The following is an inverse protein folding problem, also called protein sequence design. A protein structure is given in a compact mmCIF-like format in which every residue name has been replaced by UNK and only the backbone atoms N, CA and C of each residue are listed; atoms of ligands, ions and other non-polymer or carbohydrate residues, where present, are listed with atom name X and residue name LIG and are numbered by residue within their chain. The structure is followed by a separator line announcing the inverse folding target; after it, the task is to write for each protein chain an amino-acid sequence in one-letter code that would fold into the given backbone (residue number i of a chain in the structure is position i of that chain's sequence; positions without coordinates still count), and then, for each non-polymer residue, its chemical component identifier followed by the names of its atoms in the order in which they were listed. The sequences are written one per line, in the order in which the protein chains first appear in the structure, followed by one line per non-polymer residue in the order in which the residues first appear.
data_IF_594720529962
#
_entry.id   IF_594720529962
#
_cell.length_a   1.000
_cell.length_b   1.000
_cell.length_c   1.000
_cell.angle_alpha   90.00
_cell.angle_beta   90.00
_cell.angle_gamma   90.00
#
_symmetry.space_group_name_H-M   'P 1'
#
loop_
_entity.id
_entity.type
_entity.pdbx_description
1 polymer ?
#
# COMPACT_ATOMS: atom_id res chain seq x y z
N UNK A 1 -17.59 16.89 -19.91
CA UNK A 1 -17.74 16.27 -18.32
C UNK A 1 -16.82 16.88 -17.62
N UNK A 2 -17.42 17.17 -16.09
CA UNK A 2 -17.33 17.59 -14.95
C UNK A 2 -15.87 16.68 -14.59
N UNK A 3 -16.15 15.31 -14.09
CA UNK A 3 -15.43 14.40 -13.42
C UNK A 3 -13.72 14.37 -14.20
N UNK A 4 -14.18 14.69 -15.78
CA UNK A 4 -12.69 15.16 -16.23
C UNK A 4 -11.85 16.24 -15.87
N UNK A 5 -12.75 17.57 -16.09
CA UNK A 5 -11.95 18.67 -14.80
C UNK A 5 -11.86 18.51 -13.98
N UNK A 6 -12.63 17.72 -13.18
CA UNK A 6 -11.84 17.53 -11.59
C UNK A 6 -10.44 17.01 -11.86
N UNK A 7 -10.07 15.94 -12.53
CA UNK A 7 -9.69 14.74 -12.24
C UNK A 7 -7.78 16.22 -13.30
N UNK A 8 -8.12 16.48 -14.47
CA UNK A 8 -7.07 17.37 -15.25
C UNK A 8 -6.94 18.08 -13.99
N UNK A 9 -7.52 18.80 -13.35
CA UNK A 9 -6.35 19.83 -12.15
C UNK A 9 -4.74 18.89 -11.55
N UNK A 10 -5.25 17.56 -11.21
CA UNK A 10 -4.33 16.72 -10.99
C UNK A 10 -3.27 16.29 -11.86
N UNK A 11 -3.78 16.06 -12.67
CA UNK A 11 -3.16 15.68 -14.39
C UNK A 11 -2.90 16.72 -15.32
N UNK A 12 -2.10 17.53 -15.60
CA UNK A 12 -1.95 18.58 -16.59
C UNK A 12 -1.64 18.07 -17.93
N UNK A 13 -2.73 16.97 -18.43
CA UNK A 13 -2.56 16.82 -19.83
C UNK A 13 -4.41 16.66 -20.13
N UNK A 14 -4.44 17.60 -21.44
CA UNK A 14 -5.79 17.11 -22.11
C UNK A 14 -5.85 15.91 -22.59
N UNK A 15 -6.82 15.27 -23.20
CA UNK A 15 -6.50 14.59 -23.41
C UNK A 15 -6.13 14.80 -25.52
N UNK A 16 -4.90 13.91 -25.69
CA UNK A 16 -4.46 14.02 -27.07
C UNK A 16 -5.87 13.55 -27.90
N UNK A 17 -5.71 14.17 -28.72
CA UNK A 17 -6.95 13.93 -29.49
C UNK A 17 -6.48 12.92 -30.67
N UNK A 18 -6.89 11.72 -30.31
CA UNK A 18 -7.03 9.88 -30.75
C UNK A 18 -7.47 10.25 -32.59
N UNK A 19 -7.87 11.10 -32.64
CA UNK A 19 -8.62 11.56 -34.03
C UNK A 19 -7.41 11.79 -35.10
N UNK A 20 -5.77 11.39 -35.06
CA UNK A 20 -5.30 11.29 -36.34
C UNK A 20 -3.77 10.02 -36.19
N UNK A 21 -4.52 8.71 -36.48
CA UNK A 21 -3.51 8.32 -37.08
C UNK A 21 -4.41 6.89 -37.32
N UNK A 22 -4.96 6.45 -38.02
CA UNK A 22 -4.84 5.22 -39.12
C UNK A 22 -5.70 5.40 -40.16
N UNK A 23 -4.63 5.94 -41.68
CA UNK A 23 -5.22 5.33 -42.55
C UNK A 23 -3.99 4.34 -43.03
N UNK A 24 -4.62 3.44 -43.55
CA UNK A 24 -4.34 2.29 -44.59
C UNK A 24 -4.63 1.16 -44.48
N UNK A 25 -5.59 0.62 -44.74
CA UNK A 25 -5.60 -0.23 -45.81
C UNK A 25 -7.06 -1.04 -46.10
N UNK A 26 -7.58 -0.40 -47.22
CA UNK A 26 -8.56 -1.22 -48.37
C UNK A 26 -9.36 -1.87 -47.93
N UNK A 27 -11.10 -2.16 -47.60
CA UNK A 27 -11.78 -2.49 -49.31
C UNK A 27 -12.20 -3.92 -47.98
N UNK A 28 -13.62 -3.86 -48.41
CA UNK A 28 -15.05 -4.25 -49.17
C UNK A 28 -16.05 -4.09 -48.61
N UNK A 29 -17.03 -3.45 -49.31
CA UNK A 29 -18.58 -2.95 -49.21
C UNK A 29 -19.25 -4.43 -49.78
N UNK A 30 -20.53 -4.56 -50.09
CA UNK A 30 -21.65 -3.09 -48.93
C UNK A 30 -22.63 -4.02 -48.03
N UNK A 31 -23.92 -2.97 -48.32
CA UNK A 31 -25.24 -3.07 -47.73
C UNK A 31 -25.73 -3.66 -46.85
N UNK A 32 -26.42 -3.10 -45.59
CA UNK A 32 -27.93 -2.75 -46.19
C UNK A 32 -28.33 -1.57 -45.06
N UNK A 33 -29.08 -0.65 -45.32
CA UNK A 33 -29.81 0.33 -43.79
C UNK A 33 -30.56 -0.23 -43.09
N UNK A 34 -30.76 0.49 -41.94
CA UNK A 34 -31.95 0.28 -40.95
C UNK A 34 -31.55 1.78 -40.09
N UNK A 35 -32.31 2.75 -40.38
CA UNK A 35 -32.14 3.76 -39.85
C UNK A 35 -33.12 3.59 -38.11
N UNK A 36 -32.35 4.06 -37.20
CA UNK A 36 -33.24 3.91 -35.72
C UNK A 36 -32.91 4.57 -34.95
N UNK A 37 -33.63 6.14 -34.94
CA UNK A 37 -33.57 7.14 -33.94
C UNK A 37 -33.48 6.63 -33.07
N UNK A 38 -32.28 6.53 -31.99
CA UNK A 38 -32.16 6.21 -30.53
C UNK A 38 -31.50 7.82 -29.94
N UNK A 39 -32.36 8.52 -29.13
CA UNK A 39 -31.53 9.92 -28.39
C UNK A 39 -30.98 9.44 -27.57
N UNK A 40 -29.41 10.21 -27.78
CA UNK A 40 -27.93 10.03 -27.23
C UNK A 40 -27.94 9.98 -25.93
N UNK A 41 -27.73 9.12 -25.16
CA UNK A 41 -27.11 8.72 -23.74
C UNK A 41 -25.66 8.75 -24.33
N UNK A 42 -25.11 10.02 -23.93
CA UNK A 42 -23.57 10.28 -24.11
C UNK A 42 -22.56 8.82 -22.96
N UNK A 43 -22.65 7.89 -23.56
CA UNK A 43 -21.94 6.94 -22.65
C UNK A 43 -20.22 7.96 -23.13
N UNK A 44 -20.50 8.25 -21.29
CA UNK A 44 -18.52 8.64 -21.50
C UNK A 44 -18.18 7.29 -20.72
N UNK A 45 -17.10 7.57 -22.19
CA UNK A 45 -16.36 6.18 -22.16
C UNK A 45 -15.21 6.18 -20.55
N UNK A 46 -15.65 5.24 -19.58
CA UNK A 46 -14.95 5.04 -18.54
C UNK A 46 -13.75 5.13 -18.36
N UNK A 47 -12.74 4.81 -19.32
CA UNK A 47 -11.72 5.12 -19.66
C UNK A 47 -11.10 6.83 -19.29
N UNK A 48 -12.23 7.52 -20.13
CA UNK A 48 -11.93 8.89 -19.88
C UNK A 48 -11.23 9.20 -18.33
N UNK A 49 -12.22 8.99 -17.29
CA UNK A 49 -12.52 9.10 -15.69
C UNK A 49 -11.03 8.42 -15.34
N UNK A 50 -10.48 7.70 -15.65
CA UNK A 50 -8.79 7.24 -14.81
C UNK A 50 -8.07 8.27 -15.20
N UNK A 51 -7.28 8.93 -14.01
CA UNK A 51 -6.25 9.57 -13.93
C UNK A 51 -5.04 8.77 -14.74
N UNK A 52 -3.88 9.77 -14.80
CA UNK A 52 -2.80 8.97 -16.00
C UNK A 52 -1.88 8.66 -14.71
N UNK A 53 -1.96 9.14 -13.38
CA UNK A 53 -1.62 8.92 -12.54
C UNK A 53 -1.86 8.30 -11.04
N UNK A 54 -1.46 7.09 -10.71
CA UNK A 54 -2.15 6.93 -9.00
C UNK A 54 -1.93 8.17 -7.70
N UNK A 55 -3.11 8.17 -7.23
CA UNK A 55 -3.15 9.14 -6.69
C UNK A 55 -3.95 9.06 -5.30
N UNK A 56 -3.36 9.36 -4.26
CA UNK A 56 -4.29 8.79 -2.96
C UNK A 56 -4.87 10.18 -2.28
N UNK A 57 -6.07 9.93 -2.16
CA UNK A 57 -6.60 11.48 -1.33
C UNK A 57 -7.40 10.89 -0.22
N UNK A 58 -7.22 12.17 0.68
CA UNK A 58 -7.43 11.94 2.14
C UNK A 58 -9.10 11.60 2.00
N UNK A 59 -9.89 11.42 3.39
CA UNK A 59 -11.26 10.59 3.66
C UNK A 59 -11.58 12.67 3.30
N UNK A 60 -10.66 13.60 4.17
CA UNK A 60 -11.27 14.99 4.54
C UNK A 60 -11.53 15.38 2.36
N UNK A 61 -10.92 14.95 1.59
CA UNK A 61 -10.47 15.94 0.52
C UNK A 61 -11.75 14.62 -0.47
N UNK A 62 -11.96 13.44 -0.11
CA UNK A 62 -12.91 12.56 -1.17
C UNK A 62 -14.47 13.84 -0.77
N UNK A 63 -14.73 13.64 0.74
CA UNK A 63 -15.29 14.61 1.08
C UNK A 63 -15.64 15.84 0.18
N UNK A 64 -14.33 16.72 0.67
CA UNK A 64 -14.92 18.17 -0.24
C UNK A 64 -15.03 18.08 -1.42
N UNK A 65 -14.53 17.20 -2.21
CA UNK A 65 -14.92 16.34 -3.80
C UNK A 65 -16.14 16.26 -4.15
N UNK A 66 -16.72 15.15 -3.52
CA UNK A 66 -17.98 15.07 -3.38
C UNK A 66 -19.34 15.92 -3.01
N UNK A 67 -18.78 17.20 -1.91
CA UNK A 67 -19.30 18.40 -1.85
C UNK A 67 -19.82 19.16 -2.63
N UNK A 68 -18.35 19.45 -3.59
CA UNK A 68 -18.43 20.22 -4.96
C UNK A 68 -19.15 19.60 -5.76
N UNK A 69 -19.00 18.34 -6.36
CA UNK A 69 -19.61 17.88 -7.32
C UNK A 69 -21.36 18.31 -7.34
N UNK A 70 -21.51 18.00 -5.57
CA UNK A 70 -23.29 17.82 -5.32
C UNK A 70 -23.66 19.72 -6.12
N UNK A 71 -22.72 20.21 -4.95
CA UNK A 71 -23.01 21.62 -5.33
C UNK A 71 -23.05 22.19 -6.85
N UNK A 72 -22.36 21.67 -7.57
CA UNK A 72 -22.25 21.86 -8.81
C UNK A 72 -23.13 21.23 -10.30
N UNK A 73 -24.15 19.58 -9.73
CA UNK A 73 -24.75 19.52 -10.32
C UNK A 73 -26.20 20.33 -9.92
N UNK A 74 -26.17 20.92 -8.95
CA UNK A 74 -27.31 21.57 -8.31
C UNK A 74 -27.83 22.92 -8.88
N UNK A 75 -26.26 23.54 -9.58
CA UNK A 75 -26.37 24.68 -9.62
C UNK A 75 -26.11 24.74 -11.56
N UNK A 76 -25.86 23.45 -11.98
CA UNK A 76 -25.86 23.02 -13.41
C UNK A 76 -24.73 24.29 -13.67
N UNK A 77 -23.43 23.64 -13.39
CA UNK A 77 -22.10 24.73 -13.56
C UNK A 77 -21.15 23.66 -13.82
N UNK A 78 -20.04 24.30 -14.42
CA UNK A 78 -18.92 23.59 -14.50
C UNK A 78 -18.17 24.61 -12.66
N UNK A 79 -17.11 23.66 -12.52
CA UNK A 79 -16.41 24.08 -11.40
C UNK A 79 -15.59 25.42 -11.89
N UNK A 80 -14.76 26.32 -11.04
CA UNK A 80 -14.04 27.25 -11.56
C UNK A 80 -12.70 26.81 -10.92
N UNK A 81 -11.50 27.43 -11.39
CA UNK A 81 -10.26 27.22 -11.07
C UNK A 81 -9.94 27.21 -9.72
N UNK A 82 -10.25 28.37 -8.65
CA UNK A 82 -10.14 27.94 -7.14
C UNK A 82 -10.78 27.44 -6.49
N UNK A 83 -12.22 26.49 -7.41
CA UNK A 83 -12.99 25.63 -6.33
C UNK A 83 -12.07 24.36 -6.68
N UNK A 84 -11.55 24.14 -7.66
CA UNK A 84 -10.39 22.95 -7.96
C UNK A 84 -9.23 23.28 -7.02
N UNK A 85 -8.70 24.29 -7.33
CA UNK A 85 -6.63 24.38 -6.52
C UNK A 85 -7.16 24.02 -4.59
N UNK A 86 -8.73 24.57 -4.15
CA UNK A 86 -8.92 24.11 -2.71
C UNK A 86 -9.31 23.05 -2.29
N UNK A 87 -9.35 21.70 -3.19
CA UNK A 87 -9.16 20.20 -2.94
C UNK A 87 -9.02 19.36 -2.20
N UNK A 88 -7.52 19.69 -2.60
CA UNK A 88 -6.24 18.96 -1.59
C UNK A 88 -5.84 20.22 -0.97
N UNK A 89 -5.41 19.26 0.20
CA UNK A 89 -5.31 20.44 1.60
C UNK A 89 -3.62 20.43 1.14
N UNK A 90 -2.96 21.51 1.74
CA UNK A 90 -1.48 21.36 2.19
C UNK A 90 -1.32 20.85 3.46
N UNK A 91 -2.06 20.71 4.33
CA UNK A 91 -2.19 20.78 5.65
C UNK A 91 -3.10 19.12 6.09
N UNK A 92 -2.13 18.10 6.52
CA UNK A 92 -2.95 16.45 6.80
C UNK A 92 -3.54 16.77 7.97
N UNK A 93 -4.95 16.11 8.02
CA UNK A 93 -5.14 15.79 8.83
C UNK A 93 -5.09 14.14 8.92
N UNK A 94 -4.81 13.23 7.15
CA UNK A 94 -4.97 11.96 7.00
C UNK A 94 -3.39 11.18 7.86
N UNK A 95 -3.11 10.19 8.67
CA UNK A 95 -2.71 9.85 8.75
C UNK A 95 -1.99 8.77 8.20
N UNK A 96 -2.53 8.18 6.88
CA UNK A 96 -2.08 7.75 6.15
C UNK A 96 -0.91 8.18 4.64
N UNK A 97 -0.93 9.15 4.76
CA UNK A 97 -0.69 10.33 4.01
C UNK A 97 0.43 10.34 4.78
N UNK A 98 -0.13 10.80 5.80
CA UNK A 98 1.40 11.69 6.71
C UNK A 98 2.26 10.45 7.26
N UNK A 99 1.80 9.55 7.10
CA UNK A 99 3.20 8.05 7.21
C UNK A 99 3.59 7.82 5.55
N UNK A 100 2.94 7.86 5.21
CA UNK A 100 3.41 6.80 3.66
C UNK A 100 3.82 7.73 2.24
N UNK A 101 3.44 9.22 2.72
CA UNK A 101 3.62 10.38 1.97
C UNK A 101 2.73 10.18 0.38
N UNK A 102 2.55 11.03 -0.47
CA UNK A 102 1.78 11.67 -1.64
C UNK A 102 2.94 11.80 -2.60
N UNK A 103 2.71 11.49 -3.72
CA UNK A 103 3.58 12.62 -4.82
C UNK A 103 2.50 12.56 -6.23
N UNK A 104 2.74 13.67 -6.45
CA UNK A 104 2.05 14.26 -7.78
C UNK A 104 3.26 15.24 -8.31
N UNK A 105 3.17 14.52 -9.68
CA UNK A 105 4.20 14.78 -10.65
C UNK A 105 4.04 16.26 -11.30
N UNK A 106 2.64 16.73 -11.37
CA UNK A 106 1.58 18.33 -12.08
C UNK A 106 1.56 18.83 -11.05
N UNK A 107 1.22 18.24 -9.32
CA UNK A 107 1.11 19.16 -8.03
C UNK A 107 2.17 18.99 -7.20
N UNK A 108 2.87 19.28 -7.29
CA UNK A 108 4.12 19.18 -6.39
C UNK A 108 4.26 19.61 -4.90
N UNK A 109 3.60 20.94 -4.84
CA UNK A 109 2.83 21.76 -3.71
C UNK A 109 2.34 21.00 -2.31
N UNK A 110 1.24 19.53 -3.31
CA UNK A 110 0.33 18.96 -2.52
C UNK A 110 1.61 17.17 -1.88
N UNK A 111 2.74 17.47 -2.38
CA UNK A 111 3.87 16.55 -1.77
C UNK A 111 3.44 16.14 -0.61
N UNK A 112 3.97 15.12 -0.28
CA UNK A 112 3.97 14.73 1.35
C UNK A 112 5.32 13.47 1.43
N UNK A 113 6.63 13.83 2.44
CA UNK A 113 7.55 12.89 2.28
C UNK A 113 7.08 12.06 3.61
N UNK A 114 7.43 10.77 2.85
CA UNK A 114 6.81 9.36 3.93
C UNK A 114 7.77 9.62 5.18
N UNK A 115 6.92 9.47 6.39
CA UNK A 115 7.44 9.14 7.94
C UNK A 115 7.84 7.95 8.13
N UNK A 116 7.43 6.86 7.49
CA UNK A 116 7.60 5.82 7.15
C UNK A 116 8.09 5.01 5.89
N UNK A 117 9.26 4.38 6.59
CA UNK A 117 10.06 3.65 5.38
C UNK A 117 9.49 2.14 6.05
N UNK A 118 9.21 1.23 5.10
CA UNK A 118 8.89 -0.65 5.13
C UNK A 118 9.57 -1.27 4.12
N UNK A 119 10.75 -1.99 4.63
CA UNK A 119 11.67 -2.75 3.77
C UNK A 119 10.64 -3.70 3.47
N UNK A 120 11.60 -4.27 2.49
CA UNK A 120 10.32 -6.04 1.43
C UNK A 120 11.06 -7.09 2.54
N UNK A 121 9.97 -7.65 2.81
CA UNK A 121 10.31 -8.71 3.99
C UNK A 121 10.94 -9.93 3.26
N UNK A 122 11.81 -10.34 3.85
CA UNK A 122 13.04 -11.41 3.40
C UNK A 122 12.84 -12.45 4.11
N UNK A 123 13.15 -13.65 3.81
CA UNK A 123 13.51 -15.12 4.21
C UNK A 123 14.33 -15.18 4.96
N UNK A 124 14.43 -15.82 6.46
CA UNK A 124 15.81 -15.91 7.06
C UNK A 124 16.31 -17.47 6.77
N UNK A 125 15.87 -17.85 6.04
CA UNK A 125 16.52 -19.61 5.58
C UNK A 125 15.66 -19.97 3.91
N UNK A 126 16.51 -20.41 3.44
CA UNK A 126 15.33 -21.21 2.03
C UNK A 126 14.41 -21.55 2.09
N UNK A 127 13.70 -21.73 1.08
CA UNK A 127 12.24 -21.72 1.02
C UNK A 127 12.52 -22.61 -0.44
N UNK A 128 10.96 -23.61 0.26
CA UNK A 128 11.02 -24.00 -1.07
C UNK A 128 9.61 -24.17 -1.24
N UNK A 129 9.57 -23.44 -2.81
CA UNK A 129 7.96 -23.68 -2.80
C UNK A 129 7.19 -25.10 -3.89
N UNK A 130 6.39 -25.24 -2.90
CA UNK A 130 5.92 -26.28 -3.85
C UNK A 130 4.56 -25.76 -4.63
N UNK A 131 4.54 -27.00 -5.84
CA UNK A 131 3.13 -26.26 -6.82
C UNK A 131 2.50 -27.53 -6.75
N UNK A 132 0.84 -26.75 -6.93
CA UNK A 132 0.28 -28.23 -6.36
C UNK A 132 -1.02 -27.92 -8.07
N UNK A 133 -0.64 -29.13 -8.55
CA UNK A 133 -1.31 -28.78 -9.55
C UNK A 133 -2.85 -29.35 -9.75
N UNK A 134 -3.85 -28.66 -9.99
CA UNK A 134 -5.54 -29.34 -10.55
C UNK A 134 -6.19 -29.46 -11.26
N UNK A 135 -6.96 -30.55 -10.95
CA UNK A 135 -7.95 -30.17 -12.70
C UNK A 135 -9.31 -30.21 -12.12
N UNK A 136 -9.93 -29.26 -12.95
CA UNK A 136 -11.65 -29.64 -12.57
C UNK A 136 -12.45 -30.16 -13.82
N UNK A 137 -13.15 -31.20 -13.74
CA UNK A 137 -13.88 -32.12 -14.42
C UNK A 137 -15.00 -31.69 -14.24
N UNK A 138 -16.20 -30.58 -15.19
CA UNK A 138 -17.36 -30.75 -15.50
C UNK A 138 -17.91 -31.98 -15.38
N UNK A 139 -18.75 -32.53 -14.36
CA UNK A 139 -19.56 -33.85 -14.37
C UNK A 139 -21.08 -33.52 -14.99
N UNK A 140 -21.38 -32.86 -15.69
CA UNK A 140 -22.49 -32.16 -16.19
C UNK A 140 -22.01 -32.22 -17.71
N UNK A 141 -20.93 -32.52 -18.53
CA UNK A 141 -20.45 -31.94 -19.52
C UNK A 141 -20.21 -33.70 -20.16
N UNK A 142 -21.29 -33.65 -21.18
CA UNK A 142 -21.87 -35.22 -22.02
C UNK A 142 -20.45 -35.55 -22.95
N UNK A 143 -19.28 -34.53 -23.29
CA UNK A 143 -18.47 -34.99 -24.15
C UNK A 143 -18.74 -34.91 -25.59
N UNK A 144 -19.86 -34.40 -25.56
CA UNK A 144 -20.52 -33.66 -27.40
C UNK A 144 -19.62 -32.77 -28.19
N UNK A 145 -18.89 -31.41 -27.26
CA UNK A 145 -18.55 -30.55 -27.84
C UNK A 145 -16.99 -30.46 -27.49
N UNK A 146 -16.52 -31.22 -26.39
CA UNK A 146 -14.95 -31.35 -25.66
C UNK A 146 -15.02 -31.82 -24.44
N UNK A 147 -14.11 -33.06 -24.58
CA UNK A 147 -13.80 -33.83 -23.45
C UNK A 147 -12.89 -33.98 -22.41
N UNK A 148 -12.49 -32.08 -22.73
CA UNK A 148 -11.25 -31.87 -21.91
C UNK A 148 -11.71 -31.48 -20.82
N UNK A 149 -10.69 -31.18 -19.33
CA UNK A 149 -11.12 -30.31 -18.06
C UNK A 149 -11.31 -29.45 -18.49
N UNK A 150 -12.73 -29.23 -17.64
CA UNK A 150 -13.10 -27.43 -17.61
C UNK A 150 -12.41 -26.50 -17.21
N UNK A 151 -11.45 -26.45 -16.28
CA UNK A 151 -10.04 -25.91 -15.85
C UNK A 151 -8.92 -26.53 -15.39
N UNK A 152 -8.10 -26.06 -16.13
CA UNK A 152 -6.78 -26.53 -15.40
C UNK A 152 -6.02 -25.25 -14.53
N UNK A 153 -5.16 -25.47 -13.99
CA UNK A 153 -4.57 -24.70 -12.83
C UNK A 153 -3.53 -25.59 -12.27
N UNK A 154 -2.26 -23.96 -11.71
CA UNK A 154 -1.63 -24.60 -11.00
C UNK A 154 -1.37 -23.46 -9.92
N UNK A 155 -1.32 -23.95 -8.50
CA UNK A 155 -1.36 -23.41 -7.33
C UNK A 155 0.09 -23.48 -6.70
N UNK A 156 1.20 -22.27 -6.77
CA UNK A 156 1.92 -22.61 -5.74
C UNK A 156 1.98 -22.23 -4.19
N UNK A 157 3.03 -22.48 -3.49
CA UNK A 157 2.80 -22.13 -2.05
C UNK A 157 4.13 -22.32 -1.07
N UNK A 158 4.66 -21.60 -0.33
CA UNK A 158 5.37 -21.79 0.23
C UNK A 158 4.91 -21.09 1.97
N UNK A 159 5.71 -21.53 2.94
CA UNK A 159 6.10 -21.64 4.64
C UNK A 159 7.15 -21.17 4.67
N UNK A 160 7.77 -20.19 5.10
CA UNK A 160 8.76 -19.44 5.50
C UNK A 160 8.86 -18.16 6.56
N UNK A 161 9.88 -18.37 7.77
CA UNK A 161 9.96 -17.18 8.62
C UNK A 161 10.98 -16.07 8.06
N UNK A 162 10.33 -14.88 8.23
CA UNK A 162 10.46 -13.55 7.37
C UNK A 162 11.27 -12.68 8.77
N UNK A 163 12.39 -11.68 8.32
CA UNK A 163 12.64 -10.75 9.03
C UNK A 163 11.83 -9.54 7.96
N UNK A 164 11.60 -8.38 8.39
CA UNK A 164 10.93 -7.35 8.38
C UNK A 164 11.68 -6.15 8.87
N UNK A 165 11.94 -5.17 8.08
CA UNK A 165 12.31 -3.80 9.01
C UNK A 165 11.16 -2.81 8.71
N UNK A 166 11.10 -2.25 9.68
CA UNK A 166 10.38 -0.98 9.69
C UNK A 166 10.82 0.42 10.17
N UNK A 167 11.40 1.60 9.64
CA UNK A 167 11.25 3.15 9.97
C UNK A 167 10.99 3.77 10.20
N UNK A 168 10.57 4.38 11.72
CA UNK A 168 9.57 5.54 11.56
C UNK A 168 10.65 6.51 12.02
N UNK A 169 10.30 8.08 11.09
CA UNK A 169 10.62 9.27 11.58
C UNK A 169 9.47 9.90 12.26
N UNK A 170 9.49 9.89 13.41
CA UNK A 170 8.55 10.29 14.35
C UNK A 170 8.69 12.29 14.20
N UNK A 171 9.27 12.36 14.14
CA UNK A 171 9.57 14.08 14.02
C UNK A 171 8.59 14.69 12.95
N UNK A 172 8.87 14.05 11.55
CA UNK A 172 8.64 14.12 10.34
C UNK A 172 6.99 13.96 10.82
N UNK A 173 6.74 12.72 10.88
CA UNK A 173 5.45 12.16 11.24
C UNK A 173 5.07 13.64 11.87
N UNK A 174 5.04 13.94 13.31
CA UNK A 174 4.29 15.29 13.78
C UNK A 174 4.54 16.34 12.88
N UNK A 175 5.25 16.63 12.33
CA UNK A 175 5.46 17.73 11.33
C UNK A 175 4.30 17.56 9.95
N UNK A 176 4.00 16.80 9.96
CA UNK A 176 3.40 16.25 8.44
C UNK A 176 1.61 16.16 9.43
N UNK A 177 1.33 16.04 9.95
CA UNK A 177 0.42 15.92 11.10
C UNK A 177 0.05 17.34 11.65
N UNK A 178 0.93 18.46 10.83
CA UNK A 178 0.46 19.94 11.52
C UNK A 178 1.15 20.50 12.46
N UNK A 179 2.07 19.69 13.14
CA UNK A 179 2.99 20.07 14.73
C UNK A 179 2.54 20.40 15.42
N UNK A 180 2.84 21.90 16.01
CA UNK A 180 2.83 22.14 17.14
C UNK A 180 1.39 23.07 17.17
N UNK A 181 1.51 23.37 16.05
CA UNK A 181 0.29 24.72 15.44
C UNK A 181 -1.36 23.53 16.05
N UNK A 182 -1.49 23.01 16.61
CA UNK A 182 -2.23 21.87 16.75
C UNK A 182 -1.73 21.02 17.83
N UNK A 183 -2.05 21.28 19.35
CA UNK A 183 -1.68 20.52 20.35
C UNK A 183 -2.18 18.52 20.18
N UNK A 184 -2.45 18.46 18.73
CA UNK A 184 -3.11 17.31 18.47
C UNK A 184 -2.10 16.66 17.97
N UNK A 185 -1.14 16.90 16.93
CA UNK A 185 0.13 16.64 15.57
C UNK A 185 0.68 15.57 16.57
N UNK A 186 1.35 15.65 17.69
CA UNK A 186 1.72 14.97 18.79
C UNK A 186 1.24 13.70 18.81
N UNK A 187 -0.24 14.01 19.63
CA UNK A 187 -1.07 12.92 20.17
C UNK A 187 -1.33 12.12 19.66
N UNK A 188 -1.93 12.53 17.92
CA UNK A 188 -2.09 11.99 16.56
C UNK A 188 -0.87 11.35 16.36
N UNK A 189 0.21 11.56 15.96
CA UNK A 189 1.19 10.74 15.23
C UNK A 189 1.50 9.76 16.91
N UNK A 190 1.78 9.59 18.09
CA UNK A 190 1.76 8.77 19.16
C UNK A 190 0.70 7.67 18.98
N UNK A 191 -0.49 8.01 18.48
CA UNK A 191 -1.60 7.22 18.24
C UNK A 191 -1.49 5.83 17.17
N UNK A 192 -0.72 6.66 16.17
CA UNK A 192 -0.88 6.31 14.64
C UNK A 192 0.41 5.81 14.64
N UNK A 193 1.36 5.76 15.15
CA UNK A 193 2.62 4.81 15.47
C UNK A 193 2.24 3.27 16.08
N UNK A 194 1.76 3.55 17.49
CA UNK A 194 1.07 2.91 18.35
C UNK A 194 0.19 1.30 17.29
N UNK A 195 -0.85 2.17 16.82
CA UNK A 195 -1.64 1.20 15.52
C UNK A 195 -1.04 0.93 14.59
N UNK A 196 0.33 1.29 13.83
CA UNK A 196 0.77 0.91 12.98
C UNK A 196 1.50 -0.35 13.48
N UNK A 197 2.28 -0.23 15.01
CA UNK A 197 3.09 -1.23 15.32
C UNK A 197 1.98 -2.53 15.50
N UNK A 198 0.65 -1.98 16.25
CA UNK A 198 0.22 -2.76 16.33
C UNK A 198 -0.33 -4.03 15.49
N UNK A 199 -0.93 -2.87 14.31
CA UNK A 199 -1.27 -3.73 12.96
C UNK A 199 -0.48 -4.86 12.00
N UNK A 200 1.20 -4.19 12.38
CA UNK A 200 2.33 -5.18 11.93
C UNK A 200 2.76 -6.00 12.47
N UNK A 201 2.50 -6.02 13.81
CA UNK A 201 2.61 -7.59 14.66
C UNK A 201 1.37 -8.70 14.20
N UNK A 202 -0.03 -7.69 14.45
CA UNK A 202 -1.23 -8.90 14.20
C UNK A 202 -1.39 -8.91 12.55
N UNK A 203 -1.62 -7.98 11.75
CA UNK A 203 -2.65 -8.24 10.77
C UNK A 203 -1.27 -9.01 9.59
N UNK A 204 -2.19 -9.98 9.14
CA UNK A 204 -1.63 -10.66 7.83
C UNK A 204 -2.42 -10.27 6.67
N UNK A 205 -1.73 -10.38 5.62
CA UNK A 205 -2.44 -10.53 4.08
C UNK A 205 -3.73 -11.59 4.12
N UNK A 206 -4.85 -10.74 3.93
CA UNK A 206 -5.93 -10.83 3.26
C UNK A 206 -6.43 -12.00 2.60
N UNK A 207 -5.22 -11.76 1.56
CA UNK A 207 -5.42 -12.91 0.10
C UNK A 207 -5.32 -14.19 0.45
N UNK A 208 -6.26 -14.74 -0.12
CA UNK A 208 -5.94 -16.38 0.05
C UNK A 208 -6.45 -16.62 1.19
N UNK A 209 -6.85 -16.05 2.47
CA UNK A 209 -7.52 -16.62 3.55
C UNK A 209 -8.24 -17.93 3.87
N UNK A 210 -9.36 -18.11 2.95
CA UNK A 210 -9.97 -19.57 2.82
C UNK A 210 -9.14 -20.86 2.59
N UNK A 211 -8.17 -20.70 2.45
CA UNK A 211 -7.32 -21.70 0.93
C UNK A 211 -6.22 -22.07 2.45
N UNK A 212 -5.78 -20.81 2.43
CA UNK A 212 -4.44 -21.09 3.63
C UNK A 212 -4.90 -20.32 5.42
N UNK A 213 -5.58 -20.06 5.77
CA UNK A 213 -6.00 -19.68 6.90
C UNK A 213 -4.72 -18.74 7.48
N UNK A 214 -3.84 -17.99 6.46
CA UNK A 214 -2.42 -17.43 7.22
C UNK A 214 -2.55 -16.42 8.20
N UNK A 215 -2.58 -16.67 9.51
CA UNK A 215 -2.55 -15.80 10.87
C UNK A 215 -1.70 -15.93 12.30
N UNK A 216 -0.51 -15.78 11.20
CA UNK A 216 0.20 -16.08 11.84
C UNK A 216 0.92 -14.38 12.99
N UNK A 217 1.01 -14.03 14.02
CA UNK A 217 1.84 -13.01 14.64
C UNK A 217 3.14 -12.99 14.83
N UNK A 218 3.91 -11.75 14.68
CA UNK A 218 4.97 -11.80 15.24
C UNK A 218 5.68 -12.69 16.07
N UNK A 219 6.68 -13.56 16.13
CA UNK A 219 6.71 -13.94 17.17
C UNK A 219 8.25 -13.15 18.18
N UNK A 220 8.90 -12.53 16.97
CA UNK A 220 9.71 -11.80 17.71
C UNK A 220 10.21 -9.93 17.18
N UNK A 221 9.64 -9.57 17.97
CA UNK A 221 10.26 -8.02 18.07
C UNK A 221 11.01 -6.75 18.69
N UNK A 222 12.00 -6.36 18.08
CA UNK A 222 12.75 -5.56 18.58
C UNK A 222 12.49 -4.19 17.83
N UNK A 223 12.37 -3.07 18.72
CA UNK A 223 12.24 -1.49 18.61
C UNK A 223 13.52 -1.26 19.48
N UNK A 224 14.25 -0.48 18.64
CA UNK A 224 14.69 0.89 18.98
C UNK A 224 14.56 2.40 19.11
N UNK A 225 14.75 3.06 20.20
CA UNK A 225 14.91 4.43 19.65
C UNK A 225 16.08 5.36 19.89
N UNK A 226 16.23 6.21 19.02
CA UNK A 226 17.36 7.16 18.95
C UNK A 226 17.18 8.26 18.46
N UNK A 227 18.29 9.22 17.79
CA UNK A 227 18.47 10.72 17.12
C UNK A 227 19.19 10.18 15.83
N UNK A 228 19.95 8.97 16.64
CA UNK A 228 20.88 8.75 14.85
C UNK A 228 20.17 8.06 14.04
N UNK A 229 21.18 7.87 12.89
CA UNK A 229 20.27 7.37 11.97
C UNK A 229 20.39 5.98 11.86
N UNK A 230 19.15 5.31 11.66
CA UNK A 230 18.49 4.16 11.94
C UNK A 230 19.39 2.88 10.74
N UNK A 231 19.56 1.75 11.20
CA UNK A 231 19.82 0.89 11.05
C UNK A 231 18.75 -0.55 10.17
N UNK A 232 19.01 -0.86 9.24
CA UNK A 232 18.56 -2.79 9.07
C UNK A 232 19.35 -3.09 9.40
N UNK A 233 19.41 -4.77 10.08
CA UNK A 233 19.60 -5.86 10.43
C UNK A 233 19.87 -6.89 9.50
N UNK A 234 18.86 -6.69 8.27
CA UNK A 234 19.06 -7.63 7.33
C UNK A 234 20.31 -8.59 6.73
N UNK A 235 21.18 -7.53 7.03
CA UNK A 235 22.93 -8.42 6.84
C UNK A 235 23.01 -10.00 7.68
N UNK A 236 22.59 -9.99 8.71
CA UNK A 236 22.13 -11.02 9.42
C UNK A 236 21.91 -12.56 8.83
N UNK A 237 20.97 -12.12 7.67
CA UNK A 237 20.55 -12.93 7.25
C UNK A 237 20.95 -13.33 5.58
N UNK A 238 22.27 -12.67 5.42
CA UNK A 238 22.92 -13.44 4.01
C UNK A 238 23.41 -14.40 3.92
N UNK A 239 23.05 -15.49 4.56
CA UNK A 239 23.36 -16.41 4.29
C UNK A 239 22.29 -17.41 5.44
N UNK A 240 21.89 -18.49 4.13
CA UNK A 240 20.68 -18.56 5.04
C UNK A 240 20.58 -19.66 5.93
N UNK A 241 19.55 -19.33 7.19
CA UNK A 241 19.60 -19.98 8.11
C UNK A 241 18.97 -21.93 8.08
N UNK A 242 19.75 -22.88 8.25
CA UNK A 242 19.47 -24.17 8.50
C UNK A 242 19.13 -24.72 9.88
N UNK A 243 18.70 -26.05 10.37
CA UNK A 243 18.65 -26.48 11.31
C UNK A 243 17.10 -26.78 11.55
N UNK A 244 16.48 -27.54 12.94
CA UNK A 244 15.43 -27.38 13.38
C UNK A 244 14.54 -26.36 14.13
N UNK A 245 15.38 -25.35 14.53
CA UNK A 245 14.93 -24.50 15.44
C UNK A 245 15.72 -23.10 15.05
N UNK A 246 14.86 -22.90 13.87
CA UNK A 246 15.29 -21.63 12.75
C UNK A 246 14.60 -20.12 13.58
N UNK A 247 13.59 -20.50 14.43
CA UNK A 247 13.68 -19.14 15.16
C UNK A 247 14.36 -18.66 15.80
N UNK A 248 14.46 -19.75 16.83
CA UNK A 248 15.90 -19.32 17.95
C UNK A 248 17.33 -19.13 16.99
N UNK A 249 17.30 -20.11 16.07
CA UNK A 249 18.90 -19.15 15.28
C UNK A 249 18.60 -17.86 14.80
N UNK A 250 17.80 -17.45 14.46
CA UNK A 250 16.74 -16.29 13.43
C UNK A 250 17.41 -14.99 15.01
N UNK A 251 16.62 -15.04 15.54
CA UNK A 251 16.91 -14.15 17.02
C UNK A 251 18.60 -14.00 17.65
N UNK A 252 19.33 -15.04 17.41
CA UNK A 252 20.52 -15.36 18.09
C UNK A 252 21.36 -14.24 16.71
N UNK A 253 21.41 -14.53 15.32
CA UNK A 253 21.81 -14.37 14.21
C UNK A 253 21.42 -12.42 14.35
N UNK A 254 20.32 -11.91 14.95
CA UNK A 254 20.21 -10.65 14.89
C UNK A 254 20.61 -10.49 15.86
N UNK A 255 21.00 -10.67 16.75
CA UNK A 255 21.95 -10.33 18.26
C UNK A 255 22.89 -10.14 18.35
N UNK A 256 23.35 -11.14 17.40
CA UNK A 256 25.12 -10.53 17.22
C UNK A 256 24.88 -9.99 16.18
N UNK A 257 24.63 -9.95 15.17
CA UNK A 257 25.14 -8.55 14.13
C UNK A 257 24.77 -7.34 14.87
N UNK A 258 23.54 -7.14 15.29
CA UNK A 258 23.20 -6.00 16.35
C UNK A 258 24.58 -5.64 17.22
N UNK A 259 25.08 -6.53 18.15
CA UNK A 259 26.26 -6.36 18.53
C UNK A 259 27.51 -6.04 18.06
N UNK A 260 27.98 -6.52 17.07
CA UNK A 260 28.96 -5.98 16.76
C UNK A 260 28.85 -5.03 15.51
N UNK A 261 27.64 -4.44 15.37
CA UNK A 261 27.35 -3.31 14.35
C UNK A 261 27.84 -2.22 15.78
N UNK A 262 26.89 -2.23 17.05
CA UNK A 262 27.53 -1.67 17.73
C UNK A 262 28.58 -1.26 18.63
N UNK A 263 29.13 -2.51 18.60
CA UNK A 263 30.86 -2.40 18.71
C UNK A 263 31.56 -1.66 17.37
N UNK A 264 31.31 -1.83 16.43
CA UNK A 264 31.96 -0.95 15.20
C UNK A 264 31.64 0.56 15.14
N UNK A 265 30.03 0.86 14.86
CA UNK A 265 29.85 2.26 14.42
C UNK A 265 29.13 2.62 15.95
N UNK A 266 29.18 2.18 16.85
CA UNK A 266 28.81 2.49 17.97
C UNK A 266 27.07 2.50 18.37
N UNK A 267 26.35 2.81 19.02
CA UNK A 267 24.76 2.98 19.42
C UNK A 267 24.29 3.94 18.59
N UNK A 268 23.49 3.34 17.56
CA UNK A 268 22.33 4.57 16.90
C UNK A 268 21.24 4.26 17.82
N UNK A 269 21.04 4.10 18.90
CA UNK A 269 19.58 3.60 19.69
C UNK A 269 19.88 4.36 21.49
N UNK A 270 18.69 4.48 22.18
CA UNK A 270 19.41 5.45 23.27
C UNK A 270 18.31 4.10 24.52
N UNK A 271 17.35 3.62 23.76
CA UNK A 271 16.52 3.12 24.38
C UNK A 271 15.90 1.96 23.66
N UNK A 272 15.58 1.07 24.04
CA UNK A 272 15.44 -0.65 23.39
C UNK A 272 14.19 -1.02 24.07
N UNK A 273 12.94 -1.69 23.47
CA UNK A 273 12.20 -2.60 23.75
C UNK A 273 12.00 -4.00 23.23
N UNK A 274 11.91 -5.24 23.85
CA UNK A 274 12.02 -6.55 23.12
C UNK A 274 10.96 -7.34 23.57
N UNK A 275 10.12 -7.67 22.65
CA UNK A 275 8.84 -8.83 22.74
C UNK A 275 9.63 -10.11 22.07
N UNK A 276 9.73 -11.11 22.97
CA UNK A 276 10.09 -12.48 22.40
C UNK A 276 8.45 -13.12 22.88
N UNK A 277 7.50 -13.58 21.80
CA UNK A 277 6.91 -14.62 22.06
C UNK A 277 6.99 -16.00 22.28
N UNK A 278 7.85 -16.20 21.75
CA UNK A 278 8.92 -17.76 21.64
C UNK A 278 9.03 -17.89 23.25
N UNK A 279 10.08 -17.32 23.51
CA UNK A 279 10.44 -17.33 24.63
C UNK A 279 9.93 -17.22 26.56
N UNK A 280 8.05 -16.07 25.67
CA UNK A 280 7.32 -15.60 26.53
C UNK A 280 8.00 -14.47 27.54
N UNK A 281 8.96 -13.74 26.76
CA UNK A 281 9.09 -12.65 27.43
C UNK A 281 8.84 -11.19 26.94
N UNK A 282 8.47 -9.96 27.69
CA UNK A 282 8.08 -8.63 26.93
C UNK A 282 6.42 -8.85 26.65
N UNK A 283 5.57 -8.19 26.97
CA UNK A 283 3.97 -7.68 26.50
C UNK A 283 4.21 -6.67 25.09
N UNK A 284 3.13 -7.02 24.43
CA UNK A 284 2.79 -6.15 23.70
C UNK A 284 2.09 -5.12 24.31
N UNK A 285 1.16 -4.92 25.05
CA UNK A 285 0.59 -3.88 25.70
C UNK A 285 2.00 -2.68 26.20
N UNK A 286 2.66 -2.77 27.32
CA UNK A 286 4.35 -2.65 27.28
C UNK A 286 4.83 -1.86 25.90
N UNK A 287 5.09 -2.67 24.94
CA UNK A 287 6.00 -2.47 23.97
C UNK A 287 5.28 -1.10 23.02
N UNK A 288 3.68 -1.51 23.37
CA UNK A 288 2.79 0.09 22.21
C UNK A 288 2.91 0.89 23.45
N UNK A 289 2.69 1.13 24.65
CA UNK A 289 3.13 1.96 25.49
C UNK A 289 4.49 2.83 25.09
N UNK A 290 5.50 1.97 24.88
CA UNK A 290 6.83 2.38 24.70
C UNK A 290 7.07 3.03 23.28
N UNK A 291 6.48 2.23 22.24
CA UNK A 291 6.71 2.74 20.94
C UNK A 291 5.91 4.45 20.82
N UNK A 292 4.56 4.85 21.49
CA UNK A 292 3.60 5.56 21.46
C UNK A 292 4.58 7.00 22.40
N UNK A 293 5.59 6.90 23.91
CA UNK A 293 5.93 8.06 24.49
C UNK A 293 7.47 8.19 23.14
#
# INVERSE_FOLDING_TARGET
SWAWKITSVFVDKSPKDTSKKTKKDKAVEPDSETKDTKKGKSNVDKATLKSEQLVFYSNDEIAAIQALITTLIKENREPKADELSGLLKEELSSVDVAMFGRMLANATRYNVEAAVQVAHAVTVHEVAVEDDYFTAVDDLNRGDDDAGAGHIGELAFASGLFYEYVCINKTLLEENLGGDKKNGGKGLAAAAIRVLVESAVKVTPSGRQNSFASRAYASYLLVEKGTQQPRSLSVAYLEALNGKNLLGAAITALADTRKKMDDVYGKCWTQEYEMNAFAGTGKLSELLTFVAG
#
